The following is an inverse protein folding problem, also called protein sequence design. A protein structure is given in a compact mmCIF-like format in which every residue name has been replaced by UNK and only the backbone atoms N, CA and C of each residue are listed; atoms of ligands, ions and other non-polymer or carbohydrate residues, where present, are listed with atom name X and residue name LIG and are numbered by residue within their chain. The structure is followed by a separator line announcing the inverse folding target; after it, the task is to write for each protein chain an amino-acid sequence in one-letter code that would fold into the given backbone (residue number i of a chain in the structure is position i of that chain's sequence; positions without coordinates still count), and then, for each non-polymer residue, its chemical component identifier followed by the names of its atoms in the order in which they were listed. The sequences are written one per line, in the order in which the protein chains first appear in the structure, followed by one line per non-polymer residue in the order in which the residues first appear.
data_IF_353482269977
#
_entry.id   IF_353482269977
#
_cell.length_a   1.000
_cell.length_b   1.000
_cell.length_c   1.000
_cell.angle_alpha   90.00
_cell.angle_beta   90.00
_cell.angle_gamma   90.00
#
_symmetry.space_group_name_H-M   'P 1'
#
loop_
_entity.id
_entity.type
_entity.pdbx_description
1 polymer ?
#
# COMPACT_ATOMS: atom_id res chain seq x y z
N UNK A 1 -23.42 33.11 -0.18
CA UNK A 1 -22.00 33.43 -0.09
C UNK A 1 -21.51 32.08 -0.58
N UNK A 2 -20.49 32.43 -1.12
CA UNK A 2 -19.56 31.05 -2.22
C UNK A 2 -18.84 30.70 -0.97
N UNK A 3 -18.79 29.17 -0.99
CA UNK A 3 -18.31 28.21 -0.46
C UNK A 3 -16.45 28.41 -1.34
N UNK A 4 -15.51 29.40 -0.12
CA UNK A 4 -14.61 29.77 -0.40
C UNK A 4 -13.78 28.13 -0.35
N UNK A 5 -13.12 28.13 -1.81
CA UNK A 5 -12.73 26.81 -1.94
C UNK A 5 -10.87 26.86 -2.49
N UNK A 6 -10.79 26.14 -2.44
CA UNK A 6 -9.15 25.65 -2.28
C UNK A 6 -8.31 25.67 -3.88
N UNK A 7 -7.39 26.60 -4.32
CA UNK A 7 -7.31 26.84 -5.54
C UNK A 7 -5.77 25.80 -5.98
N UNK A 8 -6.19 24.96 -6.66
CA UNK A 8 -4.67 23.95 -7.45
C UNK A 8 -3.59 25.34 -7.85
N UNK A 9 -3.05 24.93 -7.09
CA UNK A 9 -1.53 25.36 -8.07
C UNK A 9 -0.73 24.46 -8.83
N UNK A 10 -0.50 25.25 -10.08
CA UNK A 10 0.57 24.54 -10.74
C UNK A 10 1.96 24.36 -10.38
N UNK A 11 1.98 23.04 -10.50
CA UNK A 11 3.68 22.19 -10.23
C UNK A 11 4.65 23.19 -10.74
N UNK A 12 4.58 23.09 -11.65
CA UNK A 12 5.62 23.76 -12.55
C UNK A 12 6.45 25.42 -12.24
N UNK A 13 4.77 26.17 -11.54
CA UNK A 13 4.99 27.20 -11.60
C UNK A 13 5.45 27.39 -10.25
N UNK A 14 4.92 26.61 -9.22
CA UNK A 14 5.18 26.54 -8.18
C UNK A 14 7.17 26.11 -7.86
N UNK A 15 7.68 25.14 -8.34
CA UNK A 15 8.80 24.53 -9.10
C UNK A 15 9.93 25.63 -9.45
N UNK A 16 9.54 26.88 -9.80
CA UNK A 16 9.94 27.95 -10.68
C UNK A 16 10.19 28.64 -9.45
N UNK A 17 9.31 29.03 -8.56
CA UNK A 17 9.36 30.04 -7.31
C UNK A 17 9.93 29.68 -6.39
N UNK A 18 10.37 28.10 -6.18
CA UNK A 18 10.55 27.71 -4.46
C UNK A 18 11.34 26.69 -4.51
N UNK A 19 11.85 26.13 -5.98
CA UNK A 19 12.30 25.02 -6.06
C UNK A 19 12.03 23.48 -5.64
N UNK A 20 12.73 22.43 -6.22
CA UNK A 20 12.24 20.70 -5.83
C UNK A 20 12.59 20.81 -4.68
N UNK A 21 14.01 21.32 -3.76
CA UNK A 21 14.40 20.77 -2.86
C UNK A 21 13.11 21.52 -1.86
N UNK A 22 12.28 22.49 -2.05
CA UNK A 22 11.17 22.93 -0.71
C UNK A 22 10.59 21.95 -0.88
N UNK A 23 10.09 21.32 -2.00
CA UNK A 23 9.13 20.05 -1.69
C UNK A 23 9.44 19.13 -0.59
N UNK A 24 10.78 18.24 -1.20
CA UNK A 24 11.39 17.18 -0.29
C UNK A 24 11.79 17.76 1.01
N UNK A 25 12.18 19.44 1.41
CA UNK A 25 12.54 19.09 2.64
C UNK A 25 11.24 19.26 3.40
N UNK A 26 9.86 19.57 3.13
CA UNK A 26 8.65 19.29 3.76
C UNK A 26 7.85 18.12 3.25
N UNK A 27 8.47 17.47 2.75
CA UNK A 27 7.60 16.14 2.70
C UNK A 27 7.96 14.88 3.80
N UNK A 28 7.42 14.36 4.82
CA UNK A 28 6.81 13.81 5.92
C UNK A 28 7.75 12.41 5.48
N UNK A 29 8.76 12.11 6.38
CA UNK A 29 9.00 10.95 6.07
C UNK A 29 8.81 9.81 6.74
N UNK A 30 8.45 8.58 6.39
CA UNK A 30 7.80 7.49 6.49
C UNK A 30 8.04 6.24 7.13
N UNK A 31 7.68 6.11 8.02
CA UNK A 31 7.80 4.18 9.02
C UNK A 31 7.25 3.22 8.22
N UNK A 32 8.27 2.27 8.02
CA UNK A 32 7.21 0.87 7.22
C UNK A 32 7.58 -0.18 8.05
N UNK A 33 6.85 -1.05 7.95
CA UNK A 33 7.50 -2.68 8.48
C UNK A 33 8.03 -3.68 7.55
N UNK A 34 9.27 -4.25 7.42
CA UNK A 34 9.71 -5.49 6.98
C UNK A 34 8.82 -6.34 7.37
N UNK A 35 7.97 -7.00 8.36
CA UNK A 35 7.17 -7.88 8.53
C UNK A 35 6.42 -8.32 6.74
N UNK A 36 6.09 -6.76 6.18
CA UNK A 36 4.74 -6.65 5.57
C UNK A 36 5.34 -7.39 4.48
N UNK A 37 5.24 -8.56 4.23
CA UNK A 37 5.74 -9.20 2.57
C UNK A 37 4.11 -9.82 1.83
N UNK A 38 4.01 -9.84 0.56
CA UNK A 38 3.26 -10.36 -0.34
C UNK A 38 3.30 -11.82 0.16
N UNK A 39 2.13 -12.59 0.30
CA UNK A 39 2.08 -14.03 0.75
C UNK A 39 2.85 -14.74 -0.01
N UNK A 40 3.83 -15.48 0.10
CA UNK A 40 4.60 -16.40 -0.21
C UNK A 40 4.19 -17.22 -1.37
N UNK A 41 4.79 -17.49 -3.00
CA UNK A 41 4.59 -18.50 -3.46
C UNK A 41 5.29 -19.76 -3.37
N UNK A 42 5.29 -20.28 -2.06
CA UNK A 42 5.89 -21.28 -1.81
C UNK A 42 5.59 -22.24 -2.10
N UNK A 43 4.34 -22.38 -3.16
CA UNK A 43 3.85 -23.58 -3.84
C UNK A 43 5.17 -23.44 -5.10
N UNK A 44 5.22 -22.27 -5.70
CA UNK A 44 6.22 -22.35 -6.84
C UNK A 44 7.70 -22.45 -6.39
N UNK A 45 7.84 -22.79 -4.72
CA UNK A 45 9.48 -23.30 -4.44
C UNK A 45 9.21 -24.54 -4.21
N UNK A 46 7.90 -25.07 -4.06
CA UNK A 46 8.11 -26.13 -3.49
C UNK A 46 7.93 -27.05 -4.82
N UNK A 47 7.24 -26.78 -5.67
CA UNK A 47 7.17 -27.37 -7.23
C UNK A 47 8.32 -27.45 -7.86
N UNK A 48 9.30 -26.04 -7.61
CA UNK A 48 10.55 -25.69 -8.10
C UNK A 48 11.34 -27.70 -7.84
N UNK A 49 11.21 -27.74 -6.33
CA UNK A 49 12.05 -28.35 -5.72
C UNK A 49 11.79 -30.10 -5.99
N UNK A 50 10.29 -30.16 -6.65
CA UNK A 50 9.76 -31.36 -6.74
C UNK A 50 10.01 -31.60 -8.75
N UNK A 51 10.47 -30.69 -9.31
CA UNK A 51 10.61 -30.41 -10.70
C UNK A 51 12.53 -30.76 -10.90
N UNK A 52 12.99 -30.29 -9.90
CA UNK A 52 14.66 -30.07 -10.22
C UNK A 52 14.57 -31.61 -9.15
N UNK A 53 13.91 -32.38 -8.72
CA UNK A 53 13.81 -33.40 -8.46
C UNK A 53 13.54 -34.47 -9.02
N UNK A 54 12.49 -34.27 -9.46
CA UNK A 54 12.12 -35.56 -10.28
C UNK A 54 13.53 -35.12 -12.06
N UNK A 55 14.06 -34.17 -12.51
CA UNK A 55 14.84 -34.12 -13.81
C UNK A 55 16.25 -35.04 -12.95
N UNK A 56 16.69 -34.90 -11.60
CA UNK A 56 17.79 -35.29 -11.63
C UNK A 56 17.88 -36.97 -10.86
N UNK A 57 16.22 -37.48 -10.53
CA UNK A 57 16.09 -38.72 -10.65
C UNK A 57 15.95 -39.26 -12.28
N UNK A 58 15.13 -38.69 -12.96
CA UNK A 58 15.24 -38.91 -14.78
C UNK A 58 16.89 -39.08 -15.11
N UNK A 59 18.10 -38.30 -14.53
CA UNK A 59 18.75 -38.01 -14.99
C UNK A 59 19.73 -39.60 -15.13
N UNK A 60 19.39 -39.92 -12.93
CA UNK A 60 19.77 -40.76 -12.53
C UNK A 60 19.72 -42.35 -13.79
N UNK A 61 18.71 -42.50 -13.65
CA UNK A 61 17.73 -43.67 -14.57
C UNK A 61 18.10 -43.75 -15.69
N UNK A 62 18.58 -42.40 -16.60
CA UNK A 62 18.55 -42.90 -18.30
C UNK A 62 19.88 -42.89 -18.11
N UNK A 63 20.87 -42.55 -17.49
CA UNK A 63 22.37 -42.77 -17.47
C UNK A 63 22.66 -44.26 -16.55
N UNK A 64 21.92 -44.88 -16.33
CA UNK A 64 21.99 -46.26 -15.51
C UNK A 64 21.74 -46.97 -16.77
N UNK A 65 19.95 -46.79 -17.55
CA UNK A 65 19.82 -47.49 -18.13
C UNK A 65 20.20 -46.95 -19.71
N UNK A 66 21.82 -46.60 -19.98
CA UNK A 66 22.10 -46.08 -20.96
C UNK A 66 22.31 -46.83 -22.25
N UNK A 67 22.37 -48.09 -22.04
CA UNK A 67 23.28 -49.40 -22.51
C UNK A 67 21.72 -50.14 -23.51
N UNK A 68 20.83 -49.79 -23.19
CA UNK A 68 19.46 -50.66 -23.08
C UNK A 68 18.56 -49.42 -23.44
N UNK A 69 18.27 -48.40 -23.69
CA UNK A 69 17.02 -47.77 -24.21
C UNK A 69 17.12 -46.14 -24.21
N UNK A 70 18.45 -45.87 -24.03
CA UNK A 70 18.83 -44.14 -24.28
C UNK A 70 18.34 -43.80 -25.82
N UNK A 71 18.03 -42.74 -25.31
CA UNK A 71 17.54 -41.81 -26.93
C UNK A 71 17.39 -40.08 -26.65
N UNK A 72 18.72 -40.09 -27.12
CA UNK A 72 19.50 -38.93 -26.54
C UNK A 72 18.73 -37.10 -27.34
N UNK A 73 17.89 -37.51 -28.44
CA UNK A 73 16.91 -36.39 -28.18
C UNK A 73 16.18 -36.65 -27.47
N UNK A 74 15.23 -37.31 -27.17
CA UNK A 74 14.10 -37.36 -26.30
C UNK A 74 14.53 -36.94 -25.08
N UNK A 75 15.96 -37.21 -24.20
CA UNK A 75 17.00 -37.06 -23.60
C UNK A 75 16.89 -35.51 -22.98
N UNK A 76 17.50 -35.05 -24.05
CA UNK A 76 17.61 -33.42 -24.60
C UNK A 76 16.34 -32.62 -24.30
N UNK A 77 15.58 -32.86 -24.69
CA UNK A 77 14.12 -32.39 -24.71
C UNK A 77 13.75 -32.03 -23.43
N UNK A 78 13.44 -33.26 -22.58
CA UNK A 78 12.64 -33.50 -21.85
C UNK A 78 13.77 -32.40 -20.40
N UNK A 79 15.26 -32.94 -20.44
CA UNK A 79 15.66 -31.99 -19.92
C UNK A 79 15.89 -30.35 -19.70
N UNK A 80 15.72 -30.08 -20.76
CA UNK A 80 15.33 -28.63 -21.28
C UNK A 80 14.03 -27.99 -21.12
N UNK A 81 13.39 -28.78 -21.45
CA UNK A 81 11.89 -28.05 -21.02
C UNK A 81 11.60 -28.43 -19.58
N UNK A 82 12.08 -28.91 -18.61
CA UNK A 82 12.10 -28.95 -17.50
C UNK A 82 13.05 -27.85 -16.79
N UNK A 83 13.70 -27.77 -17.22
CA UNK A 83 15.23 -26.20 -16.99
C UNK A 83 14.27 -25.00 -17.46
N UNK A 84 13.61 -25.09 -18.64
CA UNK A 84 13.07 -23.73 -18.18
C UNK A 84 11.95 -23.79 -17.64
N UNK A 85 10.79 -24.65 -16.85
CA UNK A 85 9.77 -24.74 -16.09
C UNK A 85 10.45 -24.41 -14.67
N UNK A 86 11.97 -24.63 -14.38
CA UNK A 86 12.31 -24.66 -13.47
C UNK A 86 12.66 -22.80 -13.15
N UNK A 87 13.41 -22.89 -14.14
CA UNK A 87 13.32 -21.04 -14.20
C UNK A 87 12.46 -20.02 -13.75
N UNK A 88 11.13 -20.52 -14.65
CA UNK A 88 9.91 -19.48 -14.89
C UNK A 88 9.35 -20.28 -13.03
N UNK A 89 9.75 -21.46 -12.16
CA UNK A 89 8.85 -21.61 -10.99
C UNK A 89 10.04 -20.28 -10.41
N UNK A 90 10.90 -20.76 -10.18
CA UNK A 90 12.35 -19.60 -9.45
C UNK A 90 12.13 -18.28 -9.57
N UNK A 91 11.64 -17.76 -10.91
CA UNK A 91 11.65 -16.02 -11.05
C UNK A 91 10.34 -15.63 -10.42
N UNK A 92 9.38 -16.74 -10.90
CA UNK A 92 7.96 -16.71 -10.13
C UNK A 92 8.11 -16.55 -8.15
N UNK A 93 9.04 -17.62 -7.66
CA UNK A 93 9.32 -16.96 -6.63
C UNK A 93 9.93 -15.95 -6.36
N UNK A 94 10.95 -15.43 -6.84
CA UNK A 94 11.67 -14.28 -6.37
C UNK A 94 10.65 -12.96 -6.66
N UNK A 95 10.13 -13.07 -7.55
CA UNK A 95 9.13 -11.97 -7.98
C UNK A 95 7.99 -11.99 -7.25
N UNK A 96 7.57 -12.59 -6.31
CA UNK A 96 6.27 -12.99 -5.46
C UNK A 96 6.88 -12.31 -4.30
N UNK A 97 8.29 -12.67 -3.78
CA UNK A 97 9.12 -12.69 -2.24
C UNK A 97 9.33 -10.67 -2.15
N UNK A 98 8.64 -10.14 -2.06
CA UNK A 98 8.51 -8.48 -2.49
C UNK A 98 7.84 -8.36 -0.65
N UNK A 99 8.95 -7.01 -0.21
CA UNK A 99 8.52 -6.30 0.70
C UNK A 99 7.30 -5.18 0.40
N UNK A 100 6.09 -5.50 0.76
CA UNK A 100 5.53 -4.11 0.91
C UNK A 100 6.25 -2.55 1.25
N UNK A 101 6.63 -1.73 0.48
CA UNK A 101 7.29 -0.56 0.69
C UNK A 101 6.61 0.74 -0.08
N UNK A 102 7.01 1.68 0.30
CA UNK A 102 6.91 3.10 -0.54
C UNK A 102 7.90 2.87 -1.43
N UNK A 103 7.14 3.12 -2.63
CA UNK A 103 7.84 3.07 -3.97
C UNK A 103 8.16 4.45 -4.66
N UNK A 104 7.54 5.53 -4.15
CA UNK A 104 7.29 6.69 -5.37
C UNK A 104 6.09 7.56 -4.30
N UNK A 105 6.65 8.72 -4.05
CA UNK A 105 5.15 10.06 -3.67
C UNK A 105 4.67 10.78 -4.87
N UNK A 106 3.55 10.79 -4.84
CA UNK A 106 2.78 11.84 -5.77
C UNK A 106 2.24 12.82 -5.05
N UNK A 107 2.35 14.40 -5.22
CA UNK A 107 2.38 15.36 -5.07
C UNK A 107 1.37 16.20 -5.56
N UNK A 108 0.87 17.14 -4.97
CA UNK A 108 -0.37 18.12 -4.97
C UNK A 108 -0.22 19.45 -4.62
N UNK A 109 -0.14 21.02 -5.01
CA UNK A 109 -0.08 21.83 -3.93
C UNK A 109 -1.98 22.53 -4.37
N UNK A 110 -1.90 22.91 -3.40
CA UNK A 110 -3.06 24.28 -3.24
C UNK A 110 -3.30 25.49 -2.05
N UNK A 111 -3.90 26.33 -2.75
CA UNK A 111 -3.48 27.11 -1.94
C UNK A 111 -5.24 28.28 -2.02
N UNK A 112 -4.95 28.89 -0.52
CA UNK A 112 -6.32 29.76 -0.52
C UNK A 112 -5.71 30.83 0.77
N UNK A 113 -5.93 32.31 0.18
CA UNK A 113 -5.90 33.61 0.84
C UNK A 113 -4.17 33.52 2.09
N UNK A 114 -3.25 33.10 0.90
CA UNK A 114 -1.97 33.01 1.83
C UNK A 114 -1.53 31.58 2.44
N UNK A 115 -2.46 30.25 2.91
CA UNK A 115 -2.96 29.36 2.74
C UNK A 115 -2.30 28.81 2.17
N UNK A 116 -1.19 27.29 2.17
CA UNK A 116 -0.60 26.31 1.68
C UNK A 116 -1.37 24.89 2.00
N UNK A 117 -1.50 24.23 1.29
CA UNK A 117 -1.83 22.72 1.47
C UNK A 117 -1.16 21.96 0.45
N UNK A 118 0.11 21.21 0.90
CA UNK A 118 0.85 20.48 0.30
C UNK A 118 0.24 18.92 0.35
N UNK A 119 -0.75 18.58 -0.59
CA UNK A 119 -0.64 17.19 -0.42
C UNK A 119 -0.11 16.02 -0.86
N UNK A 120 0.96 14.72 -0.18
CA UNK A 120 1.34 14.21 -0.13
C UNK A 120 0.31 12.53 -0.82
N UNK A 121 0.91 12.08 -1.66
CA UNK A 121 0.10 10.63 -1.92
C UNK A 121 1.32 9.44 -1.82
N UNK A 122 1.61 8.87 -1.08
CA UNK A 122 2.65 7.49 -0.87
C UNK A 122 2.59 6.88 -1.55
N UNK A 123 2.97 6.02 -2.32
CA UNK A 123 2.55 4.78 -3.35
C UNK A 123 3.47 3.38 -3.06
N UNK A 124 2.76 2.57 -2.40
CA UNK A 124 2.92 1.59 -1.88
C UNK A 124 3.17 0.07 -2.53
N UNK A 125 4.25 -0.76 -2.86
CA UNK A 125 3.95 -1.84 -3.81
C UNK A 125 3.11 -2.88 -3.92
N UNK A 126 2.28 -3.09 -2.69
CA UNK A 126 1.32 -3.72 -2.27
C UNK A 126 0.22 -3.02 -1.11
N UNK A 127 -0.63 -4.03 -0.81
CA UNK A 127 -1.15 -3.99 0.62
C UNK A 127 -1.55 -5.49 1.40
N UNK A 128 -1.48 -5.58 2.63
CA UNK A 128 -1.65 -7.29 2.82
C UNK A 128 -2.63 -6.92 4.75
N UNK A 129 -3.66 -7.72 4.38
CA UNK A 129 -4.58 -8.26 6.01
C UNK A 129 -3.95 -8.78 6.75
N UNK A 130 -3.75 -8.38 8.02
CA UNK A 130 -3.83 -9.40 9.01
C UNK A 130 -4.28 -11.17 9.09
N UNK A 131 -5.35 -11.10 9.40
CA UNK A 131 -5.87 -12.31 8.07
C UNK A 131 -5.55 -12.81 7.09
N UNK A 132 -4.45 -14.14 7.09
CA UNK A 132 -4.15 -14.57 5.99
C UNK A 132 -5.26 -15.09 5.35
N UNK A 133 -6.21 -15.59 5.42
CA UNK A 133 -7.52 -16.16 4.54
C UNK A 133 -7.86 -15.22 3.79
N UNK A 134 -8.37 -13.97 4.71
CA UNK A 134 -9.33 -12.54 4.17
C UNK A 134 -7.97 -11.74 3.42
N UNK A 135 -6.31 -12.33 3.43
CA UNK A 135 -5.92 -11.32 2.64
C UNK A 135 -6.07 -11.94 0.71
N UNK A 136 -6.11 -13.50 0.85
CA UNK A 136 -6.26 -14.22 -0.56
C UNK A 136 -7.39 -13.30 -1.19
N UNK A 137 -8.69 -13.32 -0.46
CA UNK A 137 -10.01 -12.49 -0.65
C UNK A 137 -9.93 -11.54 -1.13
N UNK A 138 -8.84 -10.74 -0.80
CA UNK A 138 -8.42 -9.02 -0.46
C UNK A 138 -7.50 -8.67 -2.04
N UNK A 139 -6.82 -10.07 -2.41
CA UNK A 139 -6.05 -9.84 -3.14
C UNK A 139 -6.91 -10.44 -4.79
N UNK A 140 -7.93 -11.16 -4.35
CA UNK A 140 -9.00 -11.28 -5.58
C UNK A 140 -9.80 -10.46 -5.89
N UNK A 141 -10.28 -9.41 -4.85
CA UNK A 141 -10.55 -8.36 -4.53
C UNK A 141 -9.83 -7.19 -5.23
N UNK A 142 -8.44 -6.91 -5.08
CA UNK A 142 -7.31 -6.70 -6.12
C UNK A 142 -7.37 -6.36 -7.62
N UNK A 143 -7.54 -8.11 -7.80
CA UNK A 143 -6.93 -7.95 -9.08
C UNK A 143 -8.23 -7.87 -9.80
N UNK A 144 -9.26 -7.91 -9.45
CA UNK A 144 -10.75 -8.47 -10.44
C UNK A 144 -11.13 -6.83 -10.46
N UNK A 145 -11.17 -5.78 -9.62
CA UNK A 145 -11.60 -4.69 -9.32
C UNK A 145 -10.59 -3.13 -9.64
N UNK A 146 -9.25 -3.15 -8.83
CA UNK A 146 -8.09 -2.56 -9.24
C UNK A 146 -7.65 -2.62 -10.16
N UNK A 147 -7.63 -4.18 -10.73
CA UNK A 147 -6.41 -4.57 -11.77
C UNK A 147 -5.27 -4.14 -11.39
N UNK A 148 -5.11 -4.08 -10.50
CA UNK A 148 -3.09 -3.41 -10.37
C UNK A 148 -2.98 -4.40 -8.40
N UNK A 149 -1.69 -3.91 -7.94
CA UNK A 149 -1.61 -4.60 -7.08
C UNK A 149 -0.99 -3.20 -6.22
N UNK A 150 -1.00 -1.97 -6.74
CA UNK A 150 -0.81 -0.69 -5.67
C UNK A 150 -0.95 -0.57 -4.96
N UNK A 151 -0.49 0.03 -4.18
CA UNK A 151 -2.08 0.76 -2.53
C UNK A 151 -1.09 2.29 -3.13
N UNK A 152 -2.02 3.10 -2.35
CA UNK A 152 -2.00 4.07 -2.70
C UNK A 152 -2.73 5.16 -0.82
N UNK A 153 -1.46 6.35 -0.19
CA UNK A 153 -2.40 6.47 0.51
C UNK A 153 -2.10 8.02 0.40
N UNK A 154 -2.76 9.45 1.32
CA UNK A 154 -2.62 10.45 1.31
C UNK A 154 -2.54 11.19 2.87
N UNK A 155 -1.39 12.14 2.59
CA UNK A 155 -1.14 12.79 3.69
C UNK A 155 -1.15 14.34 3.39
N UNK A 156 -1.70 15.29 3.92
CA UNK A 156 -1.90 16.62 3.85
C UNK A 156 -1.09 17.74 4.85
N UNK A 157 0.06 18.61 4.15
CA UNK A 157 0.55 19.50 5.48
C UNK A 157 0.08 20.59 4.82
N UNK A 158 -0.38 21.45 6.32
CA UNK A 158 -0.93 22.78 6.30
C UNK A 158 0.27 23.78 6.97
N UNK A 159 0.15 25.16 6.21
CA UNK A 159 0.88 25.74 6.08
C UNK A 159 0.93 27.24 5.73
N UNK A 160 1.77 28.16 5.87
CA UNK A 160 1.65 29.69 5.24
C UNK A 160 2.99 29.74 4.73
N UNK A 161 2.93 30.47 3.63
CA UNK A 161 4.74 30.86 3.19
C UNK A 161 4.70 32.05 3.46
N UNK A 162 5.75 32.59 3.65
CA UNK A 162 6.54 34.08 4.52
C UNK A 162 6.45 35.25 2.93
N UNK A 163 5.64 36.13 2.59
CA UNK A 163 5.66 36.68 1.85
C UNK A 163 6.91 37.20 1.63
N UNK A 164 7.82 37.47 2.80
CA UNK A 164 8.99 38.09 2.90
C UNK A 164 10.55 36.84 2.26
N UNK A 165 10.23 35.83 2.42
CA UNK A 165 11.12 34.94 1.84
C UNK A 165 10.86 33.84 1.22
N UNK A 166 10.76 33.70 -0.11
CA UNK A 166 10.27 32.66 -0.51
C UNK A 166 10.73 31.07 -0.15
N UNK A 167 11.69 31.27 0.42
CA UNK A 167 12.01 29.72 0.81
C UNK A 167 11.53 29.22 2.73
N UNK A 168 10.70 30.32 3.02
CA UNK A 168 10.37 29.57 4.40
C UNK A 168 8.62 29.49 4.26
N UNK A 169 8.53 28.06 4.51
CA UNK A 169 7.46 27.47 4.95
C UNK A 169 7.21 27.82 6.39
N UNK A 170 6.09 28.12 6.89
CA UNK A 170 5.60 27.65 8.45
C UNK A 170 4.40 26.43 8.55
N UNK A 171 4.98 25.40 8.91
CA UNK A 171 4.09 24.50 9.02
C UNK A 171 2.73 24.62 10.08
N UNK A 172 1.75 24.45 9.81
CA UNK A 172 0.78 24.11 10.91
C UNK A 172 0.44 22.87 11.61
N UNK A 173 0.73 22.16 10.43
CA UNK A 173 0.42 20.72 10.52
C UNK A 173 -0.11 19.75 9.70
N UNK A 174 -0.37 18.52 10.10
CA UNK A 174 -0.38 17.29 9.72
C UNK A 174 -2.11 16.88 9.63
N UNK A 175 -2.59 16.47 8.07
CA UNK A 175 -4.02 15.67 8.26
C UNK A 175 -3.95 14.30 7.78
N UNK A 176 -4.29 13.56 8.27
CA UNK A 176 -4.57 12.37 7.36
C UNK A 176 -5.42 11.39 8.01
N UNK A 177 -5.29 10.21 7.66
CA UNK A 177 -6.46 9.40 8.25
C UNK A 177 -5.75 8.73 9.48
N UNK A 178 -6.77 8.72 10.46
CA UNK A 178 -5.92 7.95 11.62
C UNK A 178 -6.90 7.02 12.41
N UNK A 179 -6.28 5.67 12.85
CA UNK A 179 -6.92 4.81 13.41
C UNK A 179 -7.32 4.89 15.03
N UNK A 180 -8.45 4.99 15.61
CA UNK A 180 -8.85 4.90 16.90
C UNK A 180 -9.60 3.26 17.41
N UNK A 181 -8.59 2.51 18.12
CA UNK A 181 -9.12 1.22 18.72
C UNK A 181 -7.92 0.73 19.48
N UNK A 182 -8.79 -0.43 20.36
CA UNK A 182 -7.73 -0.99 21.05
C UNK A 182 -6.60 -2.16 20.32
N UNK A 183 -5.40 -2.26 20.87
CA UNK A 183 -4.18 -3.39 20.26
C UNK A 183 -4.26 -3.32 18.83
N UNK A 184 -2.69 -3.14 18.14
CA UNK A 184 -2.24 -3.91 17.02
C UNK A 184 -3.07 -5.13 16.73
N UNK A 185 -4.03 -5.99 15.65
CA UNK A 185 -4.16 -6.59 15.52
C UNK A 185 -6.00 -7.08 15.67
N UNK A 186 -6.73 -6.04 15.78
CA UNK A 186 -8.33 -5.78 16.30
C UNK A 186 -8.94 -5.88 14.71
N UNK A 187 -9.52 -6.78 14.29
CA UNK A 187 -10.36 -5.99 13.58
C UNK A 187 -11.86 -5.07 13.53
N UNK A 188 -11.68 -4.72 15.01
CA UNK A 188 -12.30 -3.70 15.46
C UNK A 188 -11.60 -2.23 15.48
N UNK A 189 -11.52 -1.88 14.56
CA UNK A 189 -10.73 -0.26 14.87
C UNK A 189 -11.53 0.69 13.56
N UNK A 190 -12.36 1.89 14.53
CA UNK A 190 -12.87 2.68 13.61
C UNK A 190 -11.16 3.79 12.69
N UNK A 191 -11.65 3.32 11.55
CA UNK A 191 -11.24 3.56 10.45
C UNK A 191 -11.53 4.91 9.59
N UNK A 192 -12.45 5.53 9.73
CA UNK A 192 -13.35 6.82 9.07
C UNK A 192 -12.83 8.14 9.42
N UNK A 193 -11.92 8.09 10.49
CA UNK A 193 -11.55 9.23 10.82
C UNK A 193 -10.24 10.04 10.56
N UNK A 194 -9.81 11.00 10.02
CA UNK A 194 -9.47 11.77 10.00
C UNK A 194 -8.58 13.03 10.71
N UNK A 195 -7.47 12.93 11.07
CA UNK A 195 -7.26 13.76 12.31
C UNK A 195 -6.15 14.33 11.95
N UNK A 196 -6.20 15.69 12.76
CA UNK A 196 -4.96 16.95 12.78
C UNK A 196 -4.23 16.89 13.24
N UNK A 197 -2.91 16.73 12.88
CA UNK A 197 -2.13 16.79 13.93
C UNK A 197 -0.80 17.76 14.31
N UNK A 198 -0.80 19.05 15.06
CA UNK A 198 0.31 19.65 15.17
C UNK A 198 1.66 19.81 14.55
N UNK A 199 2.14 20.30 14.20
CA UNK A 199 3.69 20.34 13.84
C UNK A 199 4.20 19.84 14.55
N UNK A 200 4.08 20.57 15.66
CA UNK A 200 5.33 20.13 17.13
C UNK A 200 5.06 18.51 17.07
N UNK A 201 4.44 18.20 16.85
CA UNK A 201 4.42 16.76 17.16
C UNK A 201 5.76 16.26 15.84
N UNK A 202 6.15 16.34 14.94
CA UNK A 202 7.18 16.25 14.32
C UNK A 202 8.49 16.51 14.78
N UNK A 203 8.24 17.25 15.71
CA UNK A 203 9.48 18.16 16.43
C UNK A 203 10.19 16.64 17.12
N UNK A 204 11.96 16.59 16.91
CA UNK A 204 12.45 15.59 17.27
C UNK A 204 12.65 13.64 16.83
N UNK A 205 12.67 13.98 15.47
CA UNK A 205 12.74 12.43 14.43
C UNK A 205 11.36 11.80 15.06
N UNK A 206 10.02 12.86 14.76
CA UNK A 206 9.28 11.48 14.74
C UNK A 206 8.70 11.38 13.69
N UNK A 207 8.29 10.37 12.98
CA UNK A 207 8.17 9.98 11.59
C UNK A 207 6.83 9.58 11.46
N UNK A 208 5.87 9.67 10.46
CA UNK A 208 4.69 9.13 10.38
C UNK A 208 4.88 7.73 10.17
N UNK A 209 4.51 6.44 10.51
CA UNK A 209 4.45 5.27 10.55
C UNK A 209 2.83 5.08 10.11
N UNK A 210 3.37 4.03 8.72
CA UNK A 210 2.40 3.35 7.84
C UNK A 210 2.73 1.91 7.91
N UNK A 211 1.48 1.49 8.74
CA UNK A 211 1.79 -0.13 8.79
C UNK A 211 0.60 -0.69 7.72
N UNK A 212 1.48 -1.45 7.33
CA UNK A 212 0.62 -3.06 6.48
C UNK A 212 -0.45 -3.29 6.78
N UNK A 213 -1.29 -2.85 7.88
CA UNK A 213 -2.27 -4.27 7.96
C UNK A 213 -3.90 -3.50 7.65
N UNK A 214 -3.88 -2.26 7.37
CA UNK A 214 -4.95 -1.70 6.61
C UNK A 214 -4.63 -0.13 7.36
N UNK A 215 -3.71 0.42 6.32
CA UNK A 215 -3.28 1.80 6.44
C UNK A 215 -3.86 2.84 7.05
N UNK A 216 -3.39 3.56 8.09
CA UNK A 216 -3.39 4.19 8.84
C UNK A 216 -1.97 4.78 9.06
N UNK A 217 -1.99 6.34 9.15
CA UNK A 217 -0.77 6.94 9.60
C UNK A 217 -0.85 7.02 11.04
N UNK A 218 0.42 6.92 11.79
CA UNK A 218 0.36 7.21 13.30
C UNK A 218 2.21 8.00 13.23
N UNK A 219 2.12 9.21 14.25
CA UNK A 219 3.64 9.36 14.82
C UNK A 219 4.18 8.40 16.04
N UNK A 220 5.59 8.28 15.27
CA UNK A 220 5.99 7.42 16.68
C UNK A 220 6.11 7.69 18.20
N UNK A 221 5.90 8.97 18.72
CA UNK A 221 5.90 9.37 19.78
C UNK A 221 4.62 8.47 20.48
N UNK A 222 3.25 8.39 19.50
CA UNK A 222 2.38 7.60 20.03
C UNK A 222 2.81 6.22 19.55
N UNK A 223 3.57 5.92 18.73
CA UNK A 223 3.94 4.28 19.45
C UNK A 223 4.82 4.17 19.94
N UNK A 224 5.42 4.80 20.84
CA UNK A 224 6.51 4.99 21.79
C UNK A 224 5.76 4.17 23.13
N UNK A 225 4.54 4.42 23.10
CA UNK A 225 3.68 3.96 24.12
C UNK A 225 3.39 2.54 24.17
N UNK A 226 3.06 2.22 22.91
CA UNK A 226 2.62 0.53 22.25
C UNK A 226 4.24 0.05 21.49
N UNK A 227 5.59 0.80 21.61
CA UNK A 227 6.52 0.30 20.79
C UNK A 227 7.25 -0.82 21.43
N UNK A 228 7.36 -1.41 22.68
CA UNK A 228 7.54 -2.36 23.25
C UNK A 228 6.63 -3.74 22.20
N UNK A 229 5.48 -3.95 22.28
CA UNK A 229 4.70 -4.60 21.50
C UNK A 229 4.98 -4.27 20.20
N UNK A 230 4.98 -3.28 19.16
CA UNK A 230 5.50 -3.11 17.71
C UNK A 230 7.15 -3.52 17.81
N UNK A 231 8.07 -3.83 18.37
CA UNK A 231 9.46 -4.19 18.36
C UNK A 231 9.27 -5.91 18.85
N UNK A 232 8.44 -6.43 19.09
CA UNK A 232 7.75 -7.59 19.24
C UNK A 232 7.24 -8.25 18.02
N UNK A 233 6.66 -7.32 17.08
CA UNK A 233 5.82 -7.60 15.91
C UNK A 233 6.50 -6.90 14.70
N UNK A 234 7.71 -5.93 14.79
CA UNK A 234 8.55 -6.27 13.19
C UNK A 234 9.67 -5.04 13.23
N UNK A 235 10.79 -5.57 12.69
CA UNK A 235 12.06 -4.71 12.53
C UNK A 235 11.24 -3.26 11.72
N UNK A 236 11.09 -2.04 11.55
CA UNK A 236 11.06 -0.90 10.52
C UNK A 236 12.08 -0.45 9.88
N UNK A 237 11.53 0.05 9.02
CA UNK A 237 12.54 1.04 8.04
C UNK A 237 11.98 2.19 7.85
N UNK A 238 12.78 3.60 7.78
CA UNK A 238 12.36 4.66 7.73
C UNK A 238 13.05 5.17 5.79
N UNK A 239 11.86 5.54 5.11
CA UNK A 239 11.90 6.45 4.43
C UNK A 239 11.83 7.86 3.87
N UNK A 240 12.66 8.29 3.36
CA UNK A 240 13.18 9.62 3.64
C UNK A 240 12.58 9.78 2.13
N UNK A 241 11.96 10.95 1.52
CA UNK A 241 11.97 11.32 -0.20
C UNK A 241 13.22 11.48 -0.73
N UNK A 242 13.28 11.88 -2.02
CA UNK A 242 14.00 12.68 -2.29
C UNK A 242 13.61 13.30 -4.57
N UNK A 243 14.50 14.01 -4.95
CA UNK A 243 13.60 14.59 -5.69
C UNK A 243 13.60 13.47 -6.82
N UNK A 244 13.88 12.32 -7.26
CA UNK A 244 14.00 10.95 -8.15
C UNK A 244 12.54 10.11 -7.42
N UNK A 245 11.71 10.73 -6.41
CA UNK A 245 10.83 9.53 -6.03
C UNK A 245 9.69 10.50 -5.51
N UNK A 246 10.08 11.59 -5.78
CA UNK A 246 8.54 12.63 -5.16
C UNK A 246 8.44 12.92 -6.87
N UNK A 247 7.38 12.90 -7.44
CA UNK A 247 6.32 13.59 -8.51
C UNK A 247 5.50 14.11 -8.50
N UNK A 248 4.77 15.18 -9.34
CA UNK A 248 3.77 15.50 -9.64
C UNK A 248 2.88 14.89 -9.90
N UNK A 249 1.49 15.15 -9.69
CA UNK A 249 0.29 14.22 -9.38
C UNK A 249 -0.33 14.58 -10.75
N UNK A 250 -0.45 13.72 -11.95
CA UNK A 250 -1.03 14.15 -13.56
C UNK A 250 -1.65 12.85 -13.50
N UNK A 251 -2.49 13.53 -13.89
CA UNK A 251 -3.70 13.03 -14.56
C UNK A 251 -3.40 11.02 -15.14
N UNK A 252 -2.25 10.78 -16.06
CA UNK A 252 -2.30 9.60 -16.36
C UNK A 252 -1.50 8.58 -15.26
N UNK A 253 -1.49 9.02 -14.08
CA UNK A 253 -1.08 8.64 -12.64
C UNK A 253 -2.54 7.94 -11.92
N UNK A 254 -3.48 9.08 -11.78
CA UNK A 254 -4.63 8.81 -11.87
C UNK A 254 -5.61 7.76 -12.11
N UNK A 255 -5.19 7.62 -13.40
CA UNK A 255 -5.65 6.21 -14.10
C UNK A 255 -5.23 5.28 -13.81
N UNK A 256 -3.56 5.33 -14.34
CA UNK A 256 -3.10 4.11 -13.91
C UNK A 256 -3.39 3.31 -12.60
N UNK A 257 -3.68 4.06 -11.64
CA UNK A 257 -4.14 2.74 -10.17
C UNK A 257 -5.31 2.66 -9.79
N UNK A 258 -6.57 3.48 -11.17
CA UNK A 258 -7.82 3.52 -10.47
C UNK A 258 -8.43 3.88 -9.15
N UNK A 259 -8.08 5.77 -9.68
CA UNK A 259 -8.00 6.34 -8.57
C UNK A 259 -9.24 6.47 -7.84
N UNK A 260 -10.40 6.47 -8.69
CA UNK A 260 -11.65 6.92 -8.24
C UNK A 260 -12.37 5.59 -7.19
N UNK A 261 -12.06 4.32 -7.65
CA UNK A 261 -12.58 2.87 -6.78
C UNK A 261 -11.58 3.34 -5.71
N UNK A 262 -10.84 3.62 -5.52
CA UNK A 262 -9.73 4.09 -4.27
C UNK A 262 -10.41 5.13 -2.95
N UNK A 263 -11.41 5.89 -3.39
CA UNK A 263 -11.86 6.99 -2.54
C UNK A 263 -11.14 7.97 -1.62
N UNK A 264 -9.46 8.72 -2.73
CA UNK A 264 -8.85 9.04 -2.35
C UNK A 264 -9.66 10.37 -2.99
N UNK A 265 -9.69 11.93 -2.38
CA UNK A 265 -9.76 12.90 -2.79
C UNK A 265 -8.21 13.97 -3.19
N UNK A 266 -8.63 14.75 -4.17
CA UNK A 266 -7.47 15.43 -4.57
C UNK A 266 -7.75 16.37 -3.88
N UNK A 267 -8.48 17.27 -3.45
CA UNK A 267 -9.03 18.52 -2.89
C UNK A 267 -8.70 18.04 -1.15
N UNK A 268 -7.72 19.16 -0.69
CA UNK A 268 -7.82 19.53 0.60
C UNK A 268 -8.84 19.57 1.53
N UNK A 269 -9.24 18.38 2.76
CA UNK A 269 -9.86 18.23 3.37
C UNK A 269 -10.07 19.48 4.81
N UNK A 270 -9.37 19.89 5.18
CA UNK A 270 -9.35 21.13 6.14
C UNK A 270 -9.83 22.45 5.63
N UNK A 271 -10.04 23.63 6.49
CA UNK A 271 -9.78 24.76 6.00
C UNK A 271 -9.46 25.33 7.24
N UNK A 272 -7.73 26.14 7.24
CA UNK A 272 -7.02 26.37 8.44
C UNK A 272 -7.77 27.97 8.71
N UNK A 273 -8.12 28.66 7.07
CA UNK A 273 -8.96 30.36 7.90
C UNK A 273 -10.15 30.02 8.49
N UNK A 274 -10.85 29.03 8.94
CA UNK A 274 -12.05 28.78 9.36
C UNK A 274 -11.63 28.89 10.64
N UNK A 275 -10.64 28.92 11.70
CA UNK A 275 -9.48 28.83 12.75
C UNK A 275 -10.35 27.52 13.24
N UNK A 276 -9.91 26.94 14.49
CA UNK A 276 -9.60 25.76 15.34
C UNK A 276 -9.46 24.74 14.25
N UNK A 277 -8.42 24.73 13.65
CA UNK A 277 -8.09 23.44 12.48
C UNK A 277 -7.96 21.99 13.41
N UNK A 278 -8.14 22.38 14.79
CA UNK A 278 -7.79 21.05 15.67
C UNK A 278 -9.03 20.27 15.86
N UNK A 279 -9.95 20.93 15.90
CA UNK A 279 -11.39 21.15 16.21
C UNK A 279 -12.25 20.00 14.76
N UNK A 280 -11.39 20.56 14.02
CA UNK A 280 -12.06 20.23 12.75
C UNK A 280 -11.81 18.46 12.27
N UNK A 281 -12.75 18.02 12.03
CA UNK A 281 -12.96 16.40 11.97
C UNK A 281 -13.50 16.15 10.72
N UNK A 282 -13.09 14.84 10.11
CA UNK A 282 -13.67 14.39 8.69
C UNK A 282 -13.43 13.23 8.67
N UNK A 283 -14.76 12.70 8.33
CA UNK A 283 -15.39 11.23 8.45
C UNK A 283 -15.16 11.15 6.82
N UNK A 284 -14.76 10.09 6.49
CA UNK A 284 -14.83 9.60 5.31
C UNK A 284 -15.63 8.05 5.36
N UNK A 285 -16.51 8.39 4.85
CA UNK A 285 -17.10 7.42 4.82
C UNK A 285 -17.01 5.81 3.99
N UNK A 286 -16.30 6.63 2.60
CA UNK A 286 -15.87 5.06 2.07
C UNK A 286 -14.17 4.87 1.96
N UNK A 287 -13.97 5.43 2.88
CA UNK A 287 -12.23 5.85 2.75
C UNK A 287 -11.48 3.65 3.27
N UNK A 288 -12.49 2.50 3.82
CA UNK A 288 -12.22 1.74 3.98
C UNK A 288 -13.79 0.71 3.14
N UNK A 289 -14.19 1.40 1.72
CA UNK A 289 -15.15 0.42 1.27
C UNK A 289 -14.56 -1.31 0.34
N UNK A 290 -13.62 -0.84 0.52
CA UNK A 290 -13.02 -1.80 -0.10
C UNK A 290 -13.11 -3.57 1.03
N UNK A 291 -12.91 -3.06 2.47
CA UNK A 291 -12.83 -3.98 3.57
C UNK A 291 -14.14 -4.35 3.43
N UNK A 292 -15.36 -3.45 3.65
CA UNK A 292 -16.79 -3.42 3.54
C UNK A 292 -17.24 -4.83 2.84
N UNK A 293 -16.92 -4.54 1.42
CA UNK A 293 -16.97 -5.02 -0.09
C UNK A 293 -16.36 -6.49 -0.01
N UNK A 294 -15.56 -6.74 1.01
CA UNK A 294 -14.78 -7.96 1.30
C UNK A 294 -15.84 -8.68 2.50
N UNK A 295 -15.83 -8.00 3.29
CA UNK A 295 -16.79 -8.21 4.25
C UNK A 295 -18.00 -9.29 3.91
N UNK A 296 -18.86 -8.17 3.02
CA UNK A 296 -20.30 -8.27 2.53
C UNK A 296 -19.95 -9.78 1.71
N UNK A 297 -18.76 -9.82 0.88
CA UNK A 297 -18.80 -10.92 -0.26
C UNK A 297 -18.63 -12.06 0.53
N UNK A 298 -18.20 -12.37 1.54
CA UNK A 298 -18.00 -13.27 2.89
C UNK A 298 -18.70 -13.74 3.38
N UNK A 299 -20.04 -12.82 3.79
CA UNK A 299 -21.30 -13.17 4.63
C UNK A 299 -22.01 -13.57 3.02
N UNK A 300 -22.24 -13.29 1.94
CA UNK A 300 -23.03 -13.62 0.88
C UNK A 300 -22.49 -15.12 0.39
N UNK A 301 -21.00 -15.51 0.31
CA UNK A 301 -20.85 -16.55 -0.26
C UNK A 301 -20.84 -18.13 1.38
N UNK A 302 -19.97 -17.41 2.36
CA UNK A 302 -20.30 -18.51 3.29
C UNK A 302 -21.58 -18.48 4.36
N UNK A 303 -22.46 -17.54 4.53
CA UNK A 303 -23.36 -16.81 5.35
C UNK A 303 -23.10 -16.05 6.36
N UNK A 304 -23.64 -15.37 7.32
CA UNK A 304 -23.62 -14.54 8.34
C UNK A 304 -22.70 -15.23 9.21
N UNK A 305 -21.89 -13.97 10.00
CA UNK A 305 -21.11 -14.71 11.11
C UNK A 305 -19.66 -15.65 11.10
N UNK A 306 -19.49 -16.13 9.86
CA UNK A 306 -18.45 -17.12 9.53
C UNK A 306 -16.84 -16.21 9.95
N UNK A 307 -16.38 -16.66 10.89
CA UNK A 307 -14.76 -16.46 11.14
C UNK A 307 -14.14 -17.55 10.40
N UNK A 308 -13.41 -16.53 9.18
CA UNK A 308 -12.80 -17.15 8.12
C UNK A 308 -11.47 -17.30 9.33
N UNK A 309 -10.74 -18.24 9.39
CA UNK A 309 -9.12 -17.96 10.09
C UNK A 309 -8.19 -18.60 9.72
N UNK A 310 -8.56 -19.90 8.47
CA UNK A 310 -7.46 -20.42 8.15
C UNK A 310 -8.00 -21.04 6.37
N UNK A 311 -6.65 -20.81 5.68
CA UNK A 311 -6.79 -20.71 4.12
C UNK A 311 -8.10 -21.88 3.49
N UNK A 312 -7.69 -23.06 4.19
CA UNK A 312 -8.15 -24.40 3.85
C UNK A 312 -9.91 -24.38 3.96
N UNK A 313 -10.80 -23.14 4.49
CA UNK A 313 -11.84 -22.88 4.70
C UNK A 313 -12.23 -21.76 2.94
N UNK A 314 -11.15 -21.59 2.29
CA UNK A 314 -11.50 -20.92 1.02
C UNK A 314 -11.06 -22.02 -0.38
N UNK A 315 -10.16 -22.72 -0.20
CA UNK A 315 -9.94 -23.30 -1.30
C UNK A 315 -10.85 -23.92 -2.61
N UNK A 316 -12.08 -24.34 -1.90
CA UNK A 316 -13.13 -24.72 -2.54
C UNK A 316 -14.45 -23.77 -3.14
N UNK A 317 -13.91 -22.10 -2.56
CA UNK A 317 -15.05 -21.03 -2.51
C UNK A 317 -14.03 -19.76 -3.50
N UNK A 318 -12.82 -19.93 -3.99
CA UNK A 318 -12.31 -18.59 -4.32
C UNK A 318 -12.90 -18.42 -5.47
N UNK A 319 -13.27 -19.61 -6.32
CA UNK A 319 -13.74 -19.13 -7.99
C UNK A 319 -15.16 -18.38 -7.67
N UNK A 320 -16.23 -18.42 -6.65
CA UNK A 320 -17.33 -17.82 -6.12
C UNK A 320 -17.18 -16.22 -5.94
N UNK A 321 -16.35 -16.38 -5.15
CA UNK A 321 -15.58 -14.62 -5.15
C UNK A 321 -15.35 -14.34 -6.20
N UNK A 322 -14.18 -14.59 -6.93
CA UNK A 322 -13.88 -14.29 -7.92
C UNK A 322 -14.88 -13.67 -8.64
N UNK A 323 -15.71 -14.55 -8.87
CA UNK A 323 -17.19 -14.18 -9.98
C UNK A 323 -17.57 -13.27 -9.16
N UNK A 324 -18.13 -13.19 -7.92
CA UNK A 324 -18.86 -11.78 -7.06
C UNK A 324 -18.43 -10.69 -7.52
N UNK A 325 -16.52 -10.24 -7.58
CA UNK A 325 -15.81 -9.39 -7.82
C UNK A 325 -16.29 -8.66 -9.12
N UNK A 326 -16.07 -9.82 -10.02
CA UNK A 326 -16.08 -9.81 -11.80
C UNK A 326 -17.42 -8.89 -11.56
N UNK A 327 -18.45 -9.46 -11.14
CA UNK A 327 -20.22 -8.73 -11.12
C UNK A 327 -20.49 -7.45 -10.76
N UNK A 328 -19.55 -7.25 -10.25
CA UNK A 328 -19.40 -5.79 -8.92
C UNK A 328 -19.01 -4.76 -10.03
N UNK A 329 -18.17 -5.42 -11.09
CA UNK A 329 -17.27 -4.05 -12.25
C UNK A 329 -18.95 -3.94 -13.28
N UNK A 330 -19.90 -4.22 -13.08
CA UNK A 330 -20.91 -4.05 -14.20
C UNK A 330 -21.60 -2.51 -13.61
#
# INVERSE_FOLDING_TARGET
MLNAEWTRVKFKDFLNDHGSDFIVKHAPAILYSKKDKEHEASNSLIAFFLVTSGILIYTSISLFLIEYYFNVIIFTAIVIISSILDIVLLLNYVHSRVYVKPIECWFEIHEHEGFYCFSYYPVFSGKVHPNKAKDIIYKLYRDEIFQDKIDIKQIELYGTLDESSSDKFDPIGFFFQYAKGTHFRGENIDRNSWTFFPHEFYSNDNFIATANWDHQFEWHSDLEKDFDKLNEFSPWIIKRWNQNNIKPLIKDYKQKINWKPRDIDSKPKLKPWKGEIEKQTYDNQNAHRDLEIIDEAIEKIFGKKVELTEIKDLERELVKFKIYFRDLHL
#
